data_IF_582836926378
#
_entry.id   IF_582836926378
#
_cell.length_a   1.000
_cell.length_b   1.000
_cell.length_c   1.000
_cell.angle_alpha   90.00
_cell.angle_beta   90.00
_cell.angle_gamma   90.00
#
_symmetry.space_group_name_H-M   'P 1'
#
loop_
_entity.id
_entity.type
_entity.pdbx_description
1 polymer ?
#
# COMPACT_ATOMS: atom_id res chain seq x y z
N UNK A 1 39.02 39.26 -8.15
CA UNK A 1 37.63 39.20 -7.85
C UNK A 1 36.89 38.03 -8.40
N UNK A 2 36.65 36.81 -7.18
CA UNK A 2 35.92 36.14 -7.92
C UNK A 2 34.50 36.15 -8.21
N UNK A 3 34.04 35.73 -9.35
CA UNK A 3 32.54 35.74 -10.31
C UNK A 3 31.66 34.87 -9.51
N UNK A 4 30.28 35.26 -8.50
CA UNK A 4 29.13 34.56 -8.04
C UNK A 4 29.38 33.18 -8.78
N UNK A 5 29.29 31.61 -8.27
CA UNK A 5 29.03 30.68 -9.11
C UNK A 5 27.44 30.69 -8.53
N UNK A 6 26.64 30.55 -9.19
CA UNK A 6 25.39 30.50 -9.18
C UNK A 6 25.16 28.80 -9.44
N UNK A 7 24.52 28.59 -7.55
CA UNK A 7 24.34 26.71 -7.60
C UNK A 7 23.05 26.91 -8.48
N UNK A 8 23.09 26.21 -9.12
CA UNK A 8 22.36 25.23 -10.16
C UNK A 8 21.96 24.21 -9.44
N UNK A 9 20.74 24.42 -7.99
CA UNK A 9 21.27 22.63 -7.18
C UNK A 9 19.41 21.88 -7.44
N UNK A 10 18.69 23.22 -7.73
CA UNK A 10 16.85 22.36 -6.89
C UNK A 10 16.49 21.91 -8.35
N UNK A 11 16.56 21.82 -9.62
CA UNK A 11 15.94 21.87 -10.64
C UNK A 11 16.24 20.14 -10.72
N UNK A 12 17.20 19.42 -11.00
CA UNK A 12 17.23 18.05 -11.39
C UNK A 12 16.44 16.93 -10.23
N UNK A 13 16.16 17.15 -9.20
CA UNK A 13 14.81 16.65 -8.16
C UNK A 13 13.38 16.61 -8.27
N UNK A 14 12.75 17.88 -8.71
CA UNK A 14 11.93 17.79 -8.90
C UNK A 14 11.38 17.19 -10.65
N UNK A 15 12.23 16.95 -11.50
CA UNK A 15 12.01 16.50 -12.82
C UNK A 15 12.40 15.08 -13.03
N UNK A 16 13.03 14.33 -11.37
CA UNK A 16 12.87 13.20 -11.55
C UNK A 16 11.68 12.79 -10.67
N UNK A 17 11.48 13.47 -9.67
CA UNK A 17 9.67 12.72 -9.17
C UNK A 17 8.60 12.74 -10.60
N UNK A 18 8.87 13.98 -11.23
CA UNK A 18 7.98 14.41 -12.22
C UNK A 18 8.37 13.09 -13.37
N UNK A 19 9.18 12.39 -14.07
CA UNK A 19 9.52 11.51 -14.58
C UNK A 19 8.94 10.05 -13.74
N UNK A 20 9.02 9.94 -12.31
CA UNK A 20 8.49 8.80 -11.32
C UNK A 20 7.04 9.17 -11.73
N UNK A 21 6.56 9.83 -11.27
CA UNK A 21 5.15 10.43 -11.46
C UNK A 21 4.25 9.72 -12.68
N UNK A 22 5.03 10.12 -13.78
CA UNK A 22 4.53 10.25 -15.29
C UNK A 22 4.20 8.43 -15.69
N UNK A 23 4.91 7.54 -15.41
CA UNK A 23 5.80 6.50 -15.42
C UNK A 23 4.72 5.98 -14.61
N UNK A 24 4.61 5.75 -13.41
CA UNK A 24 3.61 5.12 -12.64
C UNK A 24 1.75 5.73 -13.18
N UNK A 25 1.76 7.06 -13.82
CA UNK A 25 0.34 7.13 -14.04
C UNK A 25 -0.05 6.69 -15.73
N UNK A 26 0.88 6.25 -16.22
CA UNK A 26 0.99 5.78 -17.79
C UNK A 26 0.83 4.41 -17.43
N UNK A 27 1.32 3.63 -16.37
CA UNK A 27 0.90 2.21 -15.59
C UNK A 27 -0.58 1.86 -14.73
N UNK A 28 -0.79 3.01 -15.11
CA UNK A 28 -2.65 3.25 -14.50
C UNK A 28 -2.54 3.65 -12.83
N UNK A 29 -0.98 3.59 -12.30
CA UNK A 29 -1.01 3.54 -10.83
C UNK A 29 -1.49 5.31 -10.60
N UNK A 30 -2.69 5.60 -10.49
CA UNK A 30 -3.17 7.31 -10.30
C UNK A 30 -3.07 7.04 -8.84
N UNK A 31 -3.10 7.95 -8.13
CA UNK A 31 -3.13 8.40 -6.77
C UNK A 31 -4.47 7.95 -5.98
N UNK A 32 -5.90 8.10 -6.81
CA UNK A 32 -6.95 8.09 -6.00
C UNK A 32 -7.13 5.97 -6.43
N UNK A 33 -6.34 5.72 -7.02
CA UNK A 33 -6.45 3.84 -7.78
C UNK A 33 -4.94 3.35 -6.37
N UNK A 34 -3.82 3.82 -6.48
CA UNK A 34 -2.81 3.35 -5.21
C UNK A 34 -3.80 3.79 -3.53
N UNK A 35 -4.60 4.44 -3.63
CA UNK A 35 -4.89 4.85 -2.40
C UNK A 35 -6.30 3.69 -1.78
N UNK A 36 -7.03 3.53 -2.83
CA UNK A 36 -7.95 2.18 -2.59
C UNK A 36 -7.44 1.12 -3.09
N UNK A 37 -6.18 0.38 -2.80
CA UNK A 37 -5.91 -1.09 -3.09
C UNK A 37 -4.89 -1.06 -1.89
N UNK A 38 -4.15 0.27 -1.36
CA UNK A 38 -3.85 0.57 0.15
C UNK A 38 -5.08 0.05 0.86
N UNK A 39 -5.85 0.64 0.75
CA UNK A 39 -6.90 0.81 1.59
C UNK A 39 -8.29 -0.71 1.52
N UNK A 40 -8.13 -1.24 0.89
CA UNK A 40 -8.23 -2.65 0.43
C UNK A 40 -7.63 -3.70 1.40
N UNK A 41 -6.27 -3.56 1.40
CA UNK A 41 -5.13 -4.14 2.11
C UNK A 41 -5.17 -4.15 3.62
N UNK A 42 -5.28 -2.94 3.88
CA UNK A 42 -5.50 -1.51 4.83
C UNK A 42 -6.71 -2.48 6.02
N UNK A 43 -7.74 -2.55 5.39
CA UNK A 43 -9.02 -2.93 5.63
C UNK A 43 -9.41 -4.17 5.91
N UNK A 44 -8.35 -4.97 5.12
CA UNK A 44 -9.24 -6.79 5.12
C UNK A 44 -9.57 -7.24 6.09
N UNK A 45 -10.54 -8.27 6.13
CA UNK A 45 -10.84 -8.86 7.46
C UNK A 45 -10.86 -10.60 6.82
N UNK A 46 -10.41 -10.92 7.77
CA UNK A 46 -10.01 -12.80 7.49
C UNK A 46 -11.02 -13.64 7.03
N UNK A 47 -12.54 -12.71 7.98
CA UNK A 47 -13.87 -13.59 8.04
C UNK A 47 -14.14 -13.08 6.50
N UNK A 48 -13.76 -12.86 5.35
CA UNK A 48 -14.39 -12.55 4.47
C UNK A 48 -13.48 -14.32 3.08
N UNK A 49 -12.62 -14.83 3.96
CA UNK A 49 -11.36 -15.56 3.49
C UNK A 49 -11.87 -16.71 3.84
N UNK A 50 -12.70 -16.77 4.89
CA UNK A 50 -12.97 -18.41 6.00
C UNK A 50 -14.45 -18.59 6.32
N UNK A 51 -14.57 -20.08 6.27
CA UNK A 51 -15.91 -20.55 6.66
C UNK A 51 -15.45 -21.01 7.80
N UNK A 52 -16.42 -21.24 8.67
CA UNK A 52 -16.44 -22.19 9.62
C UNK A 52 -17.44 -23.13 9.61
N UNK A 53 -16.55 -24.31 9.11
CA UNK A 53 -17.52 -25.39 8.95
C UNK A 53 -18.32 -26.30 10.85
N UNK A 54 -19.19 -27.31 10.42
CA UNK A 54 -19.92 -28.03 11.29
C UNK A 54 -18.64 -28.76 12.25
N UNK A 55 -18.57 -27.94 13.65
CA UNK A 55 -17.57 -28.54 14.64
C UNK A 55 -16.12 -27.31 14.71
N UNK A 56 -16.65 -26.49 14.30
CA UNK A 56 -15.29 -25.22 14.43
C UNK A 56 -14.39 -25.42 13.94
N UNK A 57 -14.57 -26.32 12.69
CA UNK A 57 -13.15 -26.46 11.29
C UNK A 57 -13.53 -25.33 10.85
N UNK A 58 -12.38 -24.52 10.64
CA UNK A 58 -12.42 -23.43 9.55
C UNK A 58 -11.74 -23.48 7.95
N UNK A 59 -12.41 -22.97 6.92
CA UNK A 59 -12.04 -23.94 5.77
C UNK A 59 -12.17 -22.58 5.22
N UNK A 60 -11.18 -22.31 4.39
CA UNK A 60 -10.98 -20.97 3.67
C UNK A 60 -12.24 -21.65 1.89
N UNK A 61 -12.65 -20.20 1.82
CA UNK A 61 -13.51 -19.52 1.04
C UNK A 61 -12.86 -19.92 -0.85
N UNK A 62 -13.46 -20.91 -1.27
CA UNK A 62 -12.85 -20.73 -2.69
C UNK A 62 -12.43 -19.17 -3.06
N UNK A 63 -11.86 -19.04 -4.16
CA UNK A 63 -11.41 -17.81 -4.91
C UNK A 63 -12.51 -17.12 -5.90
N UNK A 64 -13.76 -18.22 -6.26
CA UNK A 64 -14.57 -17.55 -7.30
C UNK A 64 -16.06 -17.29 -6.22
N UNK A 65 -15.67 -17.19 -4.73
CA UNK A 65 -16.63 -17.54 -3.99
C UNK A 65 -16.45 -15.93 -3.24
N UNK A 66 -14.74 -15.24 -3.22
CA UNK A 66 -14.36 -14.28 -2.40
C UNK A 66 -14.60 -12.90 -3.58
N UNK A 67 -15.59 -11.87 -3.05
CA UNK A 67 -15.56 -10.86 -3.61
C UNK A 67 -14.59 -9.86 -4.78
N UNK A 68 -14.65 -9.36 -5.40
CA UNK A 68 -13.40 -9.40 -6.73
C UNK A 68 -12.85 -7.70 -5.95
N UNK A 69 -13.07 -7.30 -5.26
CA UNK A 69 -12.59 -6.12 -4.60
C UNK A 69 -11.78 -6.81 -3.09
N UNK A 70 -12.17 -8.01 -2.01
CA UNK A 70 -11.57 -8.50 -1.39
C UNK A 70 -9.86 -9.42 -1.95
N UNK A 71 -10.37 -9.73 -3.00
CA UNK A 71 -9.52 -10.49 -3.37
C UNK A 71 -7.78 -10.05 -3.40
N UNK A 72 -7.76 -8.66 -3.39
CA UNK A 72 -6.69 -7.77 -3.69
C UNK A 72 -5.55 -7.96 -2.41
N UNK A 73 -6.80 -7.89 -1.43
CA UNK A 73 -5.61 -8.30 -0.12
C UNK A 73 -5.15 -9.77 -0.17
N UNK A 74 -5.45 -10.84 -0.94
CA UNK A 74 -4.78 -12.11 -1.08
C UNK A 74 -2.94 -11.85 -1.71
N UNK A 75 -2.41 -12.25 -1.46
CA UNK A 75 -0.98 -12.18 -1.72
C UNK A 75 -0.73 -13.54 -2.29
N UNK A 76 -0.91 -14.59 -2.21
CA UNK A 76 -0.92 -16.06 -2.25
C UNK A 76 -1.60 -16.70 -1.67
N UNK A 77 -1.90 -17.87 -2.55
CA UNK A 77 -3.22 -19.00 -2.78
C UNK A 77 -2.42 -20.14 -2.90
N UNK A 78 -2.69 -20.95 -1.89
CA UNK A 78 -1.66 -22.48 -2.06
C UNK A 78 -3.34 -23.58 -1.81
N UNK A 79 -3.34 -24.20 -2.83
CA UNK A 79 -3.79 -25.97 -2.90
C UNK A 79 -3.57 -27.29 -2.78
N UNK A 80 -3.53 -27.75 -1.99
CA UNK A 80 -3.56 -29.21 -1.46
C UNK A 80 -4.12 -30.09 -1.59
N UNK A 81 -3.96 -30.89 -2.94
CA UNK A 81 -4.67 -32.60 -2.86
C UNK A 81 -4.09 -33.62 -2.46
N UNK A 82 -4.47 -34.38 -1.57
CA UNK A 82 -4.76 -35.69 -1.75
C UNK A 82 -5.63 -36.93 -2.20
N UNK A 83 -5.41 -37.53 -2.55
CA UNK A 83 -6.27 -38.39 -3.58
C UNK A 83 -6.09 -39.72 -2.33
N UNK A 84 -6.71 -40.31 -1.37
CA UNK A 84 -6.87 -41.69 -1.00
C UNK A 84 -7.23 -42.21 -1.84
N UNK A 85 -6.62 -43.41 -2.03
CA UNK A 85 -7.19 -44.74 -2.87
C UNK A 85 -7.55 -46.07 -1.55
N UNK A 86 -9.12 -46.12 -1.48
CA UNK A 86 -9.34 -46.70 -0.45
C UNK A 86 -8.83 -48.64 -1.25
N UNK A 87 -8.38 -49.66 -0.28
CA UNK A 87 -8.47 -50.48 -0.85
C UNK A 87 -9.48 -51.39 -1.04
N UNK A 88 -10.14 -51.48 -2.04
CA UNK A 88 -11.46 -52.38 -1.99
C UNK A 88 -12.25 -52.07 -3.34
N UNK A 89 -12.38 -53.49 -3.90
CA UNK A 89 -13.31 -53.29 -5.98
C UNK A 89 -14.32 -52.31 -5.93
N UNK A 90 -14.59 -51.36 -4.74
CA UNK A 90 -15.30 -50.10 -6.06
C UNK A 90 -14.78 -49.30 -5.43
N UNK A 91 -13.84 -48.39 -6.80
CA UNK A 91 -12.76 -47.19 -6.21
C UNK A 91 -13.84 -45.88 -6.21
N UNK A 92 -13.98 -45.84 -5.02
CA UNK A 92 -14.10 -44.52 -4.21
C UNK A 92 -13.17 -44.00 -4.21
N UNK A 93 -12.51 -42.96 -4.83
CA UNK A 93 -11.44 -41.96 -4.69
C UNK A 93 -12.23 -40.80 -3.30
N UNK A 94 -11.14 -40.86 -1.83
CA UNK A 94 -11.65 -39.77 -1.38
C UNK A 94 -10.85 -38.48 -1.67
N UNK A 95 -11.12 -37.56 -2.36
CA UNK A 95 -10.04 -36.54 -2.92
C UNK A 95 -10.37 -35.75 -1.46
N UNK A 96 -8.98 -35.57 -0.63
CA UNK A 96 -8.80 -34.44 0.20
C UNK A 96 -8.57 -32.86 -0.25
N UNK A 97 -9.06 -32.05 -0.21
CA UNK A 97 -8.67 -30.74 -0.82
C UNK A 97 -8.33 -29.37 -0.04
N UNK A 98 -7.52 -28.75 0.31
CA UNK A 98 -7.47 -28.16 1.26
C UNK A 98 -6.51 -26.77 0.73
N UNK A 99 -7.23 -25.44 0.55
CA UNK A 99 -6.97 -24.29 0.05
C UNK A 99 -6.73 -23.53 1.41
N UNK A 100 -5.71 -22.62 1.13
CA UNK A 100 -4.83 -21.75 2.54
C UNK A 100 -4.42 -20.52 1.45
N UNK A 101 -5.25 -19.61 1.92
CA UNK A 101 -4.50 -17.77 1.72
C UNK A 101 -3.57 -17.49 2.51
N UNK A 102 -2.66 -16.91 1.78
CA UNK A 102 -1.50 -15.99 2.80
C UNK A 102 -2.14 -14.58 2.43
N UNK A 103 -2.48 -13.17 3.26
CA UNK A 103 -2.60 -11.90 3.14
C UNK A 103 -1.80 -11.42 3.35
N UNK A 104 -1.42 -9.64 2.32
CA UNK A 104 -0.68 -8.73 2.78
C UNK A 104 -0.82 -8.49 3.89
N UNK A 105 0.54 -8.15 4.38
CA UNK A 105 1.05 -7.17 5.75
C UNK A 105 -0.08 -5.64 5.61
N UNK A 106 -1.04 -6.20 6.94
CA UNK A 106 -2.00 -4.88 7.33
C UNK A 106 -1.37 -3.94 7.70
N UNK A 107 -0.06 -3.87 8.38
CA UNK A 107 0.00 -2.72 9.07
C UNK A 107 1.23 -1.94 8.03
N UNK A 108 1.92 -2.95 7.22
CA UNK A 108 2.18 -1.76 6.92
C UNK A 108 1.18 -0.97 5.75
N UNK A 109 0.14 -1.50 4.97
CA UNK A 109 -0.74 -0.78 4.46
C UNK A 109 -1.24 0.54 5.18
N UNK A 110 -1.27 0.09 6.41
CA UNK A 110 -1.68 1.37 7.36
C UNK A 110 -0.32 2.39 7.15
N UNK A 111 0.38 2.12 7.61
CA UNK A 111 1.57 3.09 7.93
C UNK A 111 1.50 3.94 6.39
N UNK A 112 1.27 3.29 5.25
CA UNK A 112 1.49 3.68 4.10
C UNK A 112 0.61 4.66 3.99
N UNK A 113 -0.85 4.19 4.15
CA UNK A 113 -1.62 5.47 4.36
C UNK A 113 -1.91 6.36 4.68
N UNK A 114 -1.62 6.50 6.48
CA UNK A 114 -1.28 7.37 7.40
C UNK A 114 -0.44 8.26 6.82
N UNK A 115 0.66 7.66 6.16
CA UNK A 115 1.83 9.13 5.33
C UNK A 115 1.04 9.69 4.16
N UNK A 116 0.15 9.23 3.53
CA UNK A 116 -0.54 9.63 2.52
C UNK A 116 -1.19 10.55 2.96
N UNK A 117 -2.10 10.43 3.92
CA UNK A 117 -3.10 11.09 4.98
C UNK A 117 -2.48 12.32 5.29
N UNK A 118 -0.99 12.47 5.85
CA UNK A 118 -0.25 12.77 5.83
C UNK A 118 -0.26 13.41 7.79
N UNK A 119 -0.67 12.16 8.38
CA UNK A 119 -0.44 12.05 10.24
C UNK A 119 0.94 11.57 10.63
N UNK A 120 1.76 11.24 9.82
CA UNK A 120 2.94 11.27 9.91
C UNK A 120 3.96 12.14 9.47
N UNK A 121 4.48 13.26 11.10
CA UNK A 121 5.27 14.59 10.65
C UNK A 121 6.58 13.54 10.25
N UNK A 122 7.15 13.74 9.29
CA UNK A 122 8.47 13.69 9.04
C UNK A 122 9.42 14.75 9.44
N UNK A 123 10.27 13.69 10.43
CA UNK A 123 11.05 15.12 10.74
C UNK A 123 12.46 14.95 9.71
N UNK A 124 12.54 16.06 9.20
CA UNK A 124 13.37 16.63 8.05
C UNK A 124 15.26 16.64 9.10
N UNK A 125 15.49 15.79 9.32
CA UNK A 125 16.96 16.37 9.53
C UNK A 125 17.55 17.26 8.66
N UNK A 126 18.30 18.28 8.64
CA UNK A 126 18.97 18.88 7.69
C UNK A 126 20.31 19.29 8.45
N UNK A 127 21.73 18.75 8.15
CA UNK A 127 22.84 18.73 8.13
C UNK A 127 23.41 19.51 7.65
N UNK A 128 23.06 20.78 7.13
CA UNK A 128 23.90 21.61 6.41
C UNK A 128 22.97 23.29 6.74
N UNK A 129 24.12 23.94 6.52
CA UNK A 129 23.79 25.56 6.81
C UNK A 129 22.69 26.07 6.38
N UNK A 130 21.44 26.25 7.22
CA UNK A 130 20.60 27.10 7.01
C UNK A 130 20.54 28.43 7.09
N UNK A 131 20.22 29.20 5.51
CA UNK A 131 20.56 30.47 5.27
C UNK A 131 19.33 30.73 5.57
N UNK A 132 18.78 31.53 6.64
CA UNK A 132 17.33 32.17 7.11
C UNK A 132 17.37 33.58 6.45
N UNK A 133 16.54 34.14 6.08
CA UNK A 133 16.23 35.53 5.43
C UNK A 133 15.24 35.67 6.13
N UNK A 134 15.25 36.68 7.06
CA UNK A 134 14.53 37.25 7.74
C UNK A 134 13.76 38.51 6.72
N UNK A 135 12.34 38.49 6.50
CA UNK A 135 11.52 39.34 6.23
C UNK A 135 10.63 40.10 6.93
N UNK A 136 11.29 41.19 6.59
CA UNK A 136 10.32 42.14 7.83
C UNK A 136 9.44 42.36 7.10
N UNK A 137 8.43 42.58 7.62
CA UNK A 137 6.85 42.98 7.37
C UNK A 137 6.71 43.99 7.89
N UNK A 138 6.51 45.40 6.95
CA UNK A 138 6.43 46.56 7.20
C UNK A 138 5.77 47.03 8.26
N UNK A 139 5.83 47.36 9.11
CA UNK A 139 4.37 47.52 10.28
C UNK A 139 3.63 48.98 9.11
N UNK A 140 2.28 48.86 9.50
CA UNK A 140 1.64 49.54 8.36
C UNK A 140 1.80 50.99 9.12
N UNK A 141 1.20 52.24 8.23
CA UNK A 141 1.08 53.37 7.85
C UNK A 141 0.82 53.88 9.15
N UNK A 142 1.72 54.79 9.45
CA UNK A 142 2.00 56.06 10.59
C UNK A 142 1.05 57.22 9.03
N UNK A 143 0.17 57.43 9.47
CA UNK A 143 -0.81 58.63 8.64
C UNK A 143 -1.18 59.55 9.27
N UNK A 144 -0.16 60.51 9.16
CA UNK A 144 -0.17 61.95 10.06
C UNK A 144 -1.26 62.76 9.52
N UNK A 145 -2.17 62.85 9.88
CA UNK A 145 -3.15 63.82 9.65
C UNK A 145 -2.87 65.61 9.46
#
# INVERSE_FOLDING_TARGET
MPTNGEIAGTSSGREIVNCRVAAIEKAGGTFPKIARELAAIAFSDIADYVTVAEGGKVQAIPSNGIPKKKRKAIKKIREKRRILNTPGDKGDVILDQATEYELYDKLDALKYLCRLRGDEVQKVQHDGNITVKVVNFADGNNDPS
#
